data_IF_980424711888
#
_entry.id   IF_980424711888
#
_cell.length_a   1.000
_cell.length_b   1.000
_cell.length_c   1.000
_cell.angle_alpha   90.00
_cell.angle_beta   90.00
_cell.angle_gamma   90.00
#
_symmetry.space_group_name_H-M   'P 1'
#
loop_
_entity.id
_entity.type
_entity.pdbx_description
1 polymer ?
#
# COMPACT_ATOMS: atom_id res chain seq x y z
N UNK A 1 1.81 -19.20 21.12
CA UNK A 1 0.60 -19.43 21.02
C UNK A 1 0.88 -20.34 19.26
N UNK A 2 0.00 -21.08 19.21
CA UNK A 2 -0.06 -21.95 17.85
C UNK A 2 -0.21 -21.23 16.72
N UNK A 3 0.24 -20.97 15.42
CA UNK A 3 0.16 -21.02 14.34
C UNK A 3 -1.15 -20.88 13.81
N UNK A 4 -2.05 -21.60 14.38
CA UNK A 4 -3.32 -21.66 13.75
C UNK A 4 -3.97 -20.84 14.46
N UNK A 5 -3.89 -20.74 15.80
CA UNK A 5 -4.53 -20.16 16.88
C UNK A 5 -4.42 -18.55 16.30
N UNK A 6 -3.36 -18.13 16.22
CA UNK A 6 -2.62 -16.49 15.91
C UNK A 6 -3.45 -16.29 14.31
N UNK A 7 -3.51 -17.05 13.29
CA UNK A 7 -4.38 -17.29 12.01
C UNK A 7 -5.73 -16.63 12.36
N UNK A 8 -6.47 -17.50 13.32
CA UNK A 8 -7.98 -17.48 13.35
C UNK A 8 -8.21 -16.27 14.19
N UNK A 9 -7.28 -16.05 15.08
CA UNK A 9 -7.60 -14.24 15.97
C UNK A 9 -7.56 -13.19 14.76
N UNK A 10 -6.50 -13.47 13.83
CA UNK A 10 -6.14 -12.40 13.49
C UNK A 10 -7.69 -12.47 11.50
N UNK A 11 -7.77 -13.52 11.44
CA UNK A 11 -8.77 -13.75 10.22
C UNK A 11 -10.60 -12.95 10.56
N UNK A 12 -10.45 -13.26 11.94
CA UNK A 12 -11.61 -13.24 13.06
C UNK A 12 -12.03 -11.44 12.73
N UNK A 13 -10.93 -11.07 13.91
CA UNK A 13 -10.42 -9.79 13.53
C UNK A 13 -10.84 -8.65 12.87
N UNK A 14 -10.40 -9.31 11.33
CA UNK A 14 -10.25 -8.38 10.22
C UNK A 14 -9.04 -7.48 9.84
N UNK A 15 -7.89 -8.49 9.94
CA UNK A 15 -6.47 -8.04 9.90
C UNK A 15 -6.22 -8.24 8.54
N UNK A 16 -6.02 -7.02 7.39
CA UNK A 16 -5.03 -6.99 6.59
C UNK A 16 -4.13 -6.08 6.15
N UNK A 17 -3.35 -6.77 5.50
CA UNK A 17 -2.13 -5.65 4.99
C UNK A 17 -2.88 -4.09 4.75
N UNK A 18 -2.34 -3.61 5.58
CA UNK A 18 -2.60 -1.78 5.81
C UNK A 18 -2.68 -0.88 4.95
N UNK A 19 -1.03 -1.56 4.14
CA UNK A 19 -0.51 -0.78 3.35
C UNK A 19 -0.61 -1.79 1.78
N UNK A 20 -1.14 -1.09 0.51
CA UNK A 20 -1.13 -1.59 -0.63
C UNK A 20 -2.44 -2.32 -0.50
N UNK A 21 -2.61 -3.43 -1.37
CA UNK A 21 -4.15 -4.19 -2.07
C UNK A 21 -4.35 -4.83 -0.53
N UNK A 22 -4.42 -4.60 0.22
CA UNK A 22 -4.82 -5.68 1.60
C UNK A 22 -5.30 -6.92 1.79
N UNK A 23 -3.49 -7.39 1.58
CA UNK A 23 -3.70 -9.06 0.97
C UNK A 23 -4.12 -9.73 3.12
N UNK A 24 -5.07 -10.52 3.41
CA UNK A 24 -5.24 -10.74 4.33
C UNK A 24 -3.76 -11.64 5.21
N UNK A 25 -3.49 -10.65 6.27
CA UNK A 25 -2.13 -11.04 7.13
C UNK A 25 -2.37 -12.60 7.96
N UNK A 26 -3.41 -13.46 7.95
CA UNK A 26 -3.15 -14.40 8.67
C UNK A 26 -2.93 -15.01 7.65
N UNK A 27 -2.94 -15.25 6.09
CA UNK A 27 -1.62 -15.94 5.42
C UNK A 27 -0.38 -15.86 5.15
N UNK A 28 0.12 -14.71 5.81
CA UNK A 28 1.50 -14.66 5.91
C UNK A 28 2.24 -15.34 7.13
N UNK A 29 0.93 -16.29 8.06
CA UNK A 29 1.97 -16.62 9.04
C UNK A 29 2.05 -18.04 8.94
N UNK A 30 3.04 -18.38 8.58
CA UNK A 30 3.37 -20.04 8.12
C UNK A 30 5.15 -20.05 8.44
N UNK A 31 5.36 -21.59 9.10
CA UNK A 31 6.47 -21.88 9.52
C UNK A 31 7.44 -22.28 8.50
N UNK A 32 7.46 -21.85 7.41
CA UNK A 32 8.14 -21.31 6.31
C UNK A 32 9.14 -20.53 5.97
N UNK A 33 8.68 -19.29 7.11
CA UNK A 33 9.40 -18.10 7.40
C UNK A 33 10.44 -18.14 8.11
N UNK A 34 11.84 -17.80 7.45
CA UNK A 34 13.20 -17.76 8.78
C UNK A 34 13.61 -16.37 8.95
N UNK A 35 12.89 -15.08 7.61
CA UNK A 35 13.14 -14.12 8.54
C UNK A 35 11.44 -13.46 8.27
N UNK A 36 11.07 -12.78 9.18
CA UNK A 36 10.32 -11.72 9.34
C UNK A 36 10.82 -10.23 8.96
N UNK A 37 10.17 -9.26 8.13
CA UNK A 37 10.37 -8.36 7.94
C UNK A 37 9.39 -7.25 7.97
N UNK A 38 9.44 -6.42 9.19
CA UNK A 38 8.44 -5.33 8.72
C UNK A 38 8.61 -3.89 7.80
N UNK A 39 7.99 -3.42 7.63
CA UNK A 39 7.70 -2.11 6.43
C UNK A 39 7.59 -1.16 6.67
N UNK A 40 8.87 -0.45 7.69
CA UNK A 40 8.63 1.05 7.94
C UNK A 40 9.44 1.96 6.91
N UNK A 41 9.64 1.97 5.68
CA UNK A 41 10.21 2.53 4.76
C UNK A 41 8.94 2.80 3.57
N UNK A 42 8.32 3.89 4.65
CA UNK A 42 7.66 4.47 3.81
C UNK A 42 7.73 5.55 3.09
N UNK A 43 7.91 5.16 1.25
CA UNK A 43 8.25 5.82 0.61
C UNK A 43 7.63 6.53 -0.11
N UNK A 44 6.21 6.38 -0.43
CA UNK A 44 5.06 7.17 -1.11
C UNK A 44 5.61 8.86 -0.47
N UNK A 45 5.72 9.93 -1.32
CA UNK A 45 5.98 11.09 -1.18
C UNK A 45 5.17 11.43 -0.13
N UNK A 46 5.01 12.60 1.08
CA UNK A 46 4.33 13.32 1.79
C UNK A 46 3.35 12.48 2.54
N UNK A 47 3.85 11.05 2.99
CA UNK A 47 3.11 10.50 4.04
C UNK A 47 4.11 10.13 4.84
N UNK A 48 3.73 10.00 6.01
CA UNK A 48 4.73 10.04 7.48
C UNK A 48 3.65 9.15 8.99
N UNK A 49 2.71 8.29 8.28
CA UNK A 49 1.95 7.14 9.12
C UNK A 49 2.38 6.22 9.81
N UNK A 50 3.69 5.78 9.01
CA UNK A 50 4.07 4.43 9.57
C UNK A 50 4.88 4.82 10.59
N UNK A 51 5.62 6.03 10.24
CA UNK A 51 7.05 6.42 11.55
C UNK A 51 6.45 6.63 12.67
N UNK A 52 5.08 7.76 12.68
CA UNK A 52 4.10 8.51 13.60
C UNK A 52 3.61 7.12 14.35
N UNK A 53 3.22 5.85 13.81
CA UNK A 53 2.43 4.55 14.57
C UNK A 53 3.62 4.31 15.40
N UNK A 54 4.72 4.03 14.40
CA UNK A 54 5.74 3.18 15.21
C UNK A 54 6.94 4.28 16.37
N UNK A 55 7.04 5.56 16.03
CA UNK A 55 7.19 6.25 17.16
C UNK A 55 6.35 6.79 18.37
N UNK A 56 5.18 6.58 17.94
CA UNK A 56 4.29 6.51 19.19
C UNK A 56 4.11 5.54 19.98
N UNK A 57 4.21 3.96 19.28
CA UNK A 57 3.55 2.61 19.92
C UNK A 57 4.70 1.60 19.56
N UNK A 58 6.26 2.28 20.09
CA UNK A 58 6.91 1.11 19.59
C UNK A 58 7.05 0.10 20.48
N UNK A 59 6.82 -0.05 21.51
CA UNK A 59 6.55 -1.47 22.51
C UNK A 59 5.92 -1.96 21.99
N UNK A 60 4.91 -1.64 21.74
CA UNK A 60 3.86 -2.70 21.16
C UNK A 60 3.65 -3.09 20.25
N UNK A 61 4.07 -2.73 19.02
CA UNK A 61 4.54 -2.74 18.03
C UNK A 61 5.75 -3.86 17.65
N UNK A 62 7.09 -3.70 18.59
CA UNK A 62 8.28 -4.53 18.53
C UNK A 62 7.41 -5.63 19.57
N UNK A 63 6.98 -5.47 20.09
CA UNK A 63 6.00 -6.90 21.37
C UNK A 63 5.31 -7.89 20.16
N UNK A 64 4.94 -7.30 19.59
CA UNK A 64 3.60 -8.06 18.87
C UNK A 64 4.12 -9.01 17.42
N UNK A 65 5.63 -7.75 16.99
CA UNK A 65 6.23 -8.54 15.65
C UNK A 65 7.25 -9.89 16.63
N UNK A 66 7.68 -9.53 17.11
CA UNK A 66 8.59 -10.83 18.17
C UNK A 66 7.81 -12.14 19.01
N UNK A 67 6.30 -11.68 19.14
CA UNK A 67 5.20 -12.55 19.50
C UNK A 67 5.55 -13.29 17.79
N UNK A 68 4.78 -12.85 16.92
CA UNK A 68 5.19 -13.51 15.44
C UNK A 68 6.49 -13.83 15.14
N UNK A 69 7.50 -13.65 15.03
CA UNK A 69 8.51 -13.96 15.20
C UNK A 69 8.83 -15.79 15.79
N UNK A 70 8.32 -15.70 16.95
CA UNK A 70 8.47 -16.66 18.01
C UNK A 70 7.14 -17.79 17.46
N UNK A 71 5.99 -17.44 17.40
CA UNK A 71 4.83 -18.10 16.44
C UNK A 71 5.17 -18.57 15.37
N UNK A 72 5.91 -18.27 14.41
CA UNK A 72 6.04 -18.75 12.60
C UNK A 72 7.71 -19.51 13.05
N UNK A 73 8.25 -19.36 14.21
CA UNK A 73 9.74 -19.85 14.45
C UNK A 73 10.55 -19.38 13.56
N UNK A 74 10.57 -17.72 12.84
CA UNK A 74 11.25 -17.49 12.44
C UNK A 74 13.23 -16.58 13.34
N UNK A 75 14.30 -17.03 12.95
CA UNK A 75 15.42 -17.10 13.03
C UNK A 75 15.49 -15.33 13.64
N UNK A 76 15.67 -14.75 12.63
CA UNK A 76 15.10 -13.36 12.64
C UNK A 76 13.76 -12.35 12.19
N UNK A 77 13.83 -11.19 12.95
CA UNK A 77 13.24 -10.28 12.70
C UNK A 77 13.57 -9.19 12.81
N UNK A 78 13.22 -8.38 11.22
CA UNK A 78 13.91 -7.16 10.63
C UNK A 78 13.26 -5.79 10.24
N UNK A 79 13.28 -4.89 11.14
CA UNK A 79 12.08 -3.57 11.30
C UNK A 79 13.44 -2.79 10.16
N UNK A 80 12.89 -2.92 8.40
CA UNK A 80 13.07 -2.03 7.71
C UNK A 80 12.93 -0.48 7.70
N UNK A 81 13.40 0.30 7.95
CA UNK A 81 13.43 1.48 8.67
C UNK A 81 14.32 2.92 7.90
N UNK A 82 14.25 3.95 7.43
CA UNK A 82 14.79 5.05 6.61
C UNK A 82 15.66 5.85 7.36
N UNK A 83 17.04 5.58 7.24
CA UNK A 83 18.08 6.44 8.29
C UNK A 83 17.35 7.89 8.96
N UNK A 84 16.45 8.31 7.97
CA UNK A 84 16.34 10.29 8.30
C UNK A 84 14.93 9.94 9.78
N UNK A 85 14.48 8.69 9.46
CA UNK A 85 13.69 8.60 10.80
C UNK A 85 14.01 8.75 12.23
N UNK A 86 15.11 9.64 12.54
CA UNK A 86 15.87 9.79 13.71
C UNK A 86 15.19 9.21 14.97
N UNK A 87 13.89 9.77 15.39
CA UNK A 87 12.68 9.92 16.45
C UNK A 87 12.34 8.81 16.63
N UNK A 88 12.05 8.01 15.27
CA UNK A 88 11.13 6.47 15.25
C UNK A 88 12.47 5.50 15.58
N UNK A 89 13.50 5.92 15.17
CA UNK A 89 14.69 5.11 15.14
C UNK A 89 15.11 5.06 16.65
N UNK A 90 15.37 6.08 17.54
CA UNK A 90 15.20 6.50 18.77
C UNK A 90 14.42 5.56 19.74
N UNK A 91 12.91 5.58 19.59
CA UNK A 91 12.02 5.09 20.15
C UNK A 91 12.36 3.86 20.07
N UNK A 92 12.56 2.82 19.36
CA UNK A 92 12.93 1.95 18.62
C UNK A 92 14.37 1.36 19.46
N UNK A 93 15.25 2.40 19.71
CA UNK A 93 16.33 1.78 20.34
C UNK A 93 16.47 1.28 22.01
N UNK A 94 15.20 2.30 22.63
CA UNK A 94 14.83 1.93 23.62
C UNK A 94 14.41 0.51 24.04
N UNK A 95 13.62 -0.19 23.11
CA UNK A 95 13.34 -1.28 23.53
C UNK A 95 14.14 -2.85 22.90
N UNK A 96 14.49 -2.76 21.55
CA UNK A 96 15.19 -3.43 20.92
C UNK A 96 15.88 -4.48 21.21
N UNK A 97 16.77 -4.11 22.52
CA UNK A 97 17.63 -5.50 23.89
C UNK A 97 16.20 -6.46 24.40
N UNK A 98 15.07 -5.46 24.26
CA UNK A 98 14.31 -6.80 24.77
C UNK A 98 13.57 -7.52 23.91
N UNK A 99 13.85 -7.63 22.59
CA UNK A 99 13.42 -8.65 21.94
C UNK A 99 14.49 -9.11 20.91
N UNK A 100 15.12 -10.51 21.56
CA UNK A 100 16.15 -11.44 21.32
C UNK A 100 15.51 -12.20 20.07
N UNK A 101 16.43 -11.84 18.39
CA UNK A 101 16.36 -11.76 17.39
C UNK A 101 15.88 -10.90 16.16
N UNK A 102 15.83 -9.62 17.18
CA UNK A 102 15.06 -8.31 16.65
C UNK A 102 16.51 -7.16 16.38
N UNK A 103 16.28 -6.94 14.84
CA UNK A 103 17.24 -5.70 14.91
C UNK A 103 16.85 -5.02 13.95
N UNK A 104 17.24 -3.07 13.71
CA UNK A 104 17.11 -2.72 12.53
C UNK A 104 17.99 -2.99 11.35
N UNK A 105 17.24 -2.17 10.20
CA UNK A 105 18.01 -2.39 8.68
C UNK A 105 17.59 -0.82 8.73
N UNK A 106 18.96 -0.13 8.38
CA UNK A 106 18.38 1.64 8.08
C UNK A 106 18.57 1.45 6.38
N UNK A 107 17.48 2.06 5.95
CA UNK A 107 17.37 1.94 4.91
C UNK A 107 17.64 3.46 4.13
N UNK A 108 18.28 4.04 2.48
CA UNK A 108 18.23 5.12 2.41
C UNK A 108 16.99 5.60 1.56
N UNK A 109 16.89 7.19 1.54
CA UNK A 109 15.89 7.99 1.08
C UNK A 109 15.50 7.68 -0.88
N UNK A 110 15.39 6.61 -0.77
CA UNK A 110 14.62 6.46 -2.54
C UNK A 110 13.70 5.64 -2.33
N UNK A 111 13.19 5.80 -3.82
CA UNK A 111 12.09 6.01 -4.02
C UNK A 111 11.48 4.39 -5.30
N UNK A 112 11.19 3.49 -4.86
CA UNK A 112 10.28 2.85 -3.67
C UNK A 112 11.01 1.85 -3.20
N UNK A 113 11.68 2.44 -1.85
CA UNK A 113 12.30 1.35 -0.98
C UNK A 113 11.12 0.70 -0.19
N UNK A 114 9.99 1.11 0.00
CA UNK A 114 9.08 0.36 0.21
C UNK A 114 8.29 -0.82 -0.80
N UNK A 115 8.45 -0.70 -1.32
CA UNK A 115 8.29 -2.49 -2.47
C UNK A 115 8.81 -3.11 -1.67
N UNK A 116 7.67 -4.38 -1.80
CA UNK A 116 8.16 -5.47 -0.86
C UNK A 116 9.26 -6.69 -1.22
N UNK A 117 9.32 -6.50 -2.68
CA UNK A 117 11.20 -7.15 -3.58
C UNK A 117 11.81 -6.58 -3.42
N UNK A 118 11.75 -5.06 -3.25
CA UNK A 118 13.24 -4.32 -3.05
C UNK A 118 13.40 -4.34 -1.69
N UNK A 119 12.70 -4.09 -0.91
CA UNK A 119 12.88 -4.09 0.48
C UNK A 119 13.49 -5.22 0.57
N UNK A 120 13.01 -6.69 0.59
CA UNK A 120 13.79 -7.82 0.30
C UNK A 120 15.02 -8.08 0.17
N UNK A 121 15.54 -7.27 -0.60
CA UNK A 121 16.63 -7.67 -1.66
C UNK A 121 17.94 -6.63 -0.62
N UNK A 122 17.41 -4.84 -0.17
CA UNK A 122 17.86 -4.32 0.73
C UNK A 122 18.41 -4.57 1.52
N UNK A 123 17.40 -5.76 2.75
CA UNK A 123 17.87 -6.09 4.13
C UNK A 123 18.49 -7.38 4.45
N UNK A 124 18.34 -8.35 3.73
CA UNK A 124 18.59 -9.64 2.86
C UNK A 124 19.31 -9.69 2.19
N UNK A 125 19.43 -9.33 1.09
CA UNK A 125 20.41 -10.07 -0.13
C UNK A 125 19.64 -11.03 -0.82
N UNK A 126 18.70 -11.50 -1.00
CA UNK A 126 17.73 -12.64 -1.43
C UNK A 126 16.94 -11.62 -2.81
N UNK A 127 16.48 -12.18 -3.86
CA UNK A 127 16.03 -11.60 -4.96
C UNK A 127 14.79 -12.74 -4.99
N UNK A 128 13.59 -11.87 -4.97
CA UNK A 128 12.36 -12.72 -5.47
C UNK A 128 11.88 -12.86 -6.46
N UNK A 129 11.91 -14.01 -7.48
CA UNK A 129 11.67 -14.20 -8.55
C UNK A 129 10.33 -13.44 -9.21
N UNK A 130 10.56 -13.32 -10.85
CA UNK A 130 9.53 -13.00 -11.55
C UNK A 130 8.54 -13.26 -11.18
N UNK A 131 6.40 -12.30 -10.11
CA UNK A 131 5.68 -13.53 -10.31
C UNK A 131 5.91 -14.32 -8.96
N UNK A 132 6.79 -14.03 -8.55
CA UNK A 132 7.32 -15.30 -7.13
C UNK A 132 6.58 -14.74 -5.60
N UNK A 133 6.86 -15.16 -4.81
CA UNK A 133 6.24 -14.88 -3.39
C UNK A 133 7.11 -14.60 -2.35
N UNK A 134 6.95 -13.78 -1.26
CA UNK A 134 8.23 -13.08 -0.44
C UNK A 134 8.90 -14.86 0.60
N UNK A 135 8.07 -15.39 0.43
CA UNK A 135 7.85 -16.77 1.17
C UNK A 135 8.53 -17.83 0.74
N UNK A 136 8.79 -17.65 -0.69
CA UNK A 136 9.69 -18.49 -1.42
C UNK A 136 10.90 -18.58 -1.38
N UNK A 137 11.36 -17.50 -0.64
CA UNK A 137 12.85 -17.07 -0.24
C UNK A 137 12.71 -17.23 1.39
N UNK A 138 11.63 -17.57 2.14
CA UNK A 138 11.47 -17.58 3.63
C UNK A 138 11.53 -16.33 4.02
N UNK A 139 11.23 -15.63 3.40
CA UNK A 139 10.06 -13.92 4.20
C UNK A 139 9.40 -13.77 4.52
N UNK A 140 8.54 -13.57 5.41
CA UNK A 140 7.34 -12.43 6.03
C UNK A 140 7.12 -11.21 5.77
N UNK A 141 6.67 -10.34 4.63
CA UNK A 141 7.04 -9.15 5.15
C UNK A 141 5.91 -8.30 5.53
N UNK A 142 5.81 -7.91 6.78
CA UNK A 142 4.73 -7.22 7.31
C UNK A 142 4.77 -5.76 7.26
N UNK A 143 3.60 -4.87 7.12
CA UNK A 143 3.57 -3.33 7.50
C UNK A 143 3.18 -2.89 8.80
N UNK A 144 3.63 -1.81 9.07
CA UNK A 144 4.09 -0.87 10.10
C UNK A 144 2.41 -1.48 11.29
N UNK A 145 0.96 -0.29 10.45
CA UNK A 145 -0.27 -0.47 11.17
C UNK A 145 -0.82 -1.75 10.96
N UNK A 146 -0.97 -2.92 10.18
CA UNK A 146 -0.62 -4.16 10.38
C UNK A 146 -0.08 -4.68 11.28
N UNK A 147 1.35 -4.73 12.06
CA UNK A 147 1.45 -5.46 13.33
C UNK A 147 0.61 -4.56 13.88
N UNK A 148 -0.05 -3.12 14.19
CA UNK A 148 0.09 -2.77 15.48
C UNK A 148 -1.79 -3.34 15.25
N UNK A 149 -2.53 -3.33 14.23
CA UNK A 149 -3.68 -3.82 14.09
C UNK A 149 -3.64 -5.45 14.63
N UNK A 150 -2.88 -6.32 14.75
CA UNK A 150 -2.29 -7.44 15.36
C UNK A 150 -2.16 -7.30 16.85
N UNK A 151 -1.74 -6.73 17.18
CA UNK A 151 -1.57 -6.21 18.63
C UNK A 151 -3.02 -6.14 19.37
N UNK A 152 -3.65 -4.89 18.45
CA UNK A 152 -5.02 -4.56 18.95
C UNK A 152 -5.84 -5.75 19.45
N UNK A 153 -5.84 -6.50 18.07
CA UNK A 153 -6.61 -7.95 17.64
C UNK A 153 -6.45 -9.12 18.73
N UNK A 154 -5.64 -9.05 19.59
CA UNK A 154 -4.49 -10.19 20.37
C UNK A 154 -4.60 -9.64 21.59
N UNK A 155 -3.88 -8.51 21.81
CA UNK A 155 -3.91 -8.05 23.35
C UNK A 155 -5.40 -7.28 24.12
N UNK A 156 -6.30 -6.49 22.69
CA UNK A 156 -6.79 -5.19 23.38
C UNK A 156 -8.09 -5.94 22.91
N UNK A 157 -8.32 -7.18 22.05
CA UNK A 157 -9.82 -7.92 21.73
C UNK A 157 -10.52 -7.32 20.74
N UNK A 158 -9.37 -6.43 19.97
CA UNK A 158 -10.23 -5.14 19.43
C UNK A 158 -10.25 -5.60 17.69
N UNK A 159 -11.23 -5.31 16.91
CA UNK A 159 -11.39 -6.05 15.66
C UNK A 159 -11.00 -4.33 14.94
N UNK A 160 -10.92 -4.57 13.75
CA UNK A 160 -10.21 -3.71 12.82
C UNK A 160 -11.69 -2.62 12.60
N UNK A 161 -11.44 -1.76 13.02
CA UNK A 161 -12.82 -0.92 13.14
C UNK A 161 -12.48 0.83 12.42
N UNK A 162 -11.40 0.83 12.71
CA UNK A 162 -10.95 2.18 12.03
C UNK A 162 -9.96 2.37 11.37
N UNK A 163 -8.96 3.37 11.17
CA UNK A 163 -8.47 3.89 10.32
C UNK A 163 -7.22 5.13 10.29
N UNK A 164 -5.95 4.87 10.15
CA UNK A 164 -5.14 6.39 10.12
C UNK A 164 -5.31 6.68 9.07
N UNK A 165 -5.37 7.97 8.65
CA UNK A 165 -5.44 8.30 6.94
C UNK A 165 -4.85 9.73 6.96
N UNK A 166 -3.92 10.19 6.76
CA UNK A 166 -3.25 11.56 6.39
C UNK A 166 -3.77 11.78 5.06
N UNK A 167 -4.26 13.34 5.86
CA UNK A 167 -4.99 14.76 4.93
C UNK A 167 -3.66 15.54 4.61
N UNK A 168 -3.33 15.89 3.43
CA UNK A 168 -2.44 16.57 3.22
C UNK A 168 -2.53 17.64 1.81
N UNK A 169 -1.31 18.11 1.46
CA UNK A 169 -1.38 18.84 0.36
C UNK A 169 -2.00 20.54 0.43
N UNK A 170 -2.85 20.34 -0.46
CA UNK A 170 -3.88 21.99 -0.44
C UNK A 170 -5.07 21.97 0.93
N UNK A 171 -4.57 21.94 1.89
CA UNK A 171 -5.73 21.94 3.36
C UNK A 171 -5.12 22.86 4.27
N UNK A 172 -5.61 23.61 5.10
CA UNK A 172 -5.42 24.79 5.86
C UNK A 172 -4.07 24.05 6.76
N UNK A 173 -4.61 23.02 7.24
CA UNK A 173 -3.87 22.23 8.65
C UNK A 173 -3.58 20.44 8.22
N UNK A 174 -2.83 20.20 7.61
CA UNK A 174 -2.50 19.19 7.42
C UNK A 174 -2.49 17.70 8.36
N UNK A 175 -2.89 16.97 8.22
CA UNK A 175 -3.44 15.82 9.67
C UNK A 175 -3.44 14.62 9.60
N UNK A 176 -2.84 13.56 10.14
CA UNK A 176 -2.94 12.56 10.21
C UNK A 176 -4.22 12.04 11.65
N UNK A 177 -5.24 11.53 11.05
CA UNK A 177 -6.72 11.14 11.97
C UNK A 177 -6.70 9.64 11.60
N UNK A 178 -7.44 9.55 12.95
CA UNK A 178 -7.86 8.35 13.33
C UNK A 178 -9.56 8.30 12.91
N UNK A 179 -9.78 7.29 12.19
CA UNK A 179 -11.37 7.57 11.50
C UNK A 179 -12.17 6.40 11.37
N UNK A 180 -13.36 6.38 11.50
CA UNK A 180 -14.45 4.48 11.62
C UNK A 180 -14.23 4.40 10.01
N UNK A 181 -14.09 3.01 9.90
CA UNK A 181 -14.39 2.65 8.40
C UNK A 181 -15.34 2.77 7.62
N UNK A 182 -15.60 3.17 6.95
CA UNK A 182 -16.88 3.52 5.96
C UNK A 182 -17.32 4.80 6.15
N UNK A 183 -16.59 5.89 6.55
CA UNK A 183 -16.78 7.31 6.92
C UNK A 183 -16.25 7.83 5.60
N UNK A 184 -16.67 8.53 4.72
CA UNK A 184 -17.11 9.44 3.52
C UNK A 184 -15.02 10.30 4.04
N UNK A 185 -14.53 10.19 2.29
CA UNK A 185 -13.52 11.16 2.18
C UNK A 185 -13.34 12.43 2.47
N UNK A 186 -14.93 13.05 2.24
CA UNK A 186 -14.82 14.39 2.43
C UNK A 186 -15.22 14.73 4.11
N UNK A 187 -15.48 13.81 4.66
CA UNK A 187 -15.77 13.81 6.39
C UNK A 187 -14.29 13.86 6.81
N UNK A 188 -13.06 13.18 5.97
CA UNK A 188 -11.40 12.89 6.44
C UNK A 188 -10.93 14.07 6.15
N UNK A 189 -11.39 14.71 5.22
CA UNK A 189 -10.58 16.28 4.60
C UNK A 189 -11.09 17.15 5.32
N UNK A 190 -12.71 17.33 5.96
CA UNK A 190 -13.20 18.18 6.79
C UNK A 190 -11.89 18.27 8.01
N UNK A 191 -11.41 16.71 8.87
CA UNK A 191 -10.31 17.53 9.68
C UNK A 191 -9.19 17.88 9.32
N UNK A 192 -8.86 18.13 8.32
CA UNK A 192 -7.69 19.20 7.82
C UNK A 192 -8.20 20.84 7.63
N UNK A 193 -8.76 21.08 7.84
CA UNK A 193 -9.44 22.62 8.14
C UNK A 193 -10.31 22.73 6.82
N UNK A 194 -10.15 23.69 6.03
CA UNK A 194 -10.37 24.11 4.41
C UNK A 194 -9.20 23.70 4.20
N UNK A 195 -10.22 23.82 2.43
CA UNK A 195 -8.99 23.29 1.46
C UNK A 195 -8.88 24.71 0.79
N UNK A 196 -7.51 24.63 0.52
CA UNK A 196 -6.66 26.38 0.01
C UNK A 196 -6.76 26.51 -1.40
N UNK A 197 -7.24 25.27 -2.05
CA UNK A 197 -7.93 25.31 -3.68
C UNK A 197 -9.47 25.44 -4.13
N UNK A 198 -10.00 25.66 -4.98
CA UNK A 198 -11.26 26.24 -5.30
C UNK A 198 -11.91 24.94 -5.85
N UNK A 199 -11.18 24.24 -6.31
CA UNK A 199 -11.70 23.00 -7.20
C UNK A 199 -10.92 21.61 -6.56
N UNK A 200 -10.67 21.53 -5.45
CA UNK A 200 -9.92 20.25 -5.43
C UNK A 200 -10.26 18.76 -5.86
N UNK A 201 -9.45 18.28 -6.05
CA UNK A 201 -9.59 16.46 -6.31
C UNK A 201 -8.85 15.80 -4.99
N UNK A 202 -9.37 14.85 -4.83
CA UNK A 202 -9.12 14.30 -3.88
C UNK A 202 -8.31 12.66 -4.75
N UNK A 203 -7.17 12.46 -4.00
CA UNK A 203 -6.34 11.54 -5.09
C UNK A 203 -5.55 10.97 -3.62
N UNK A 204 -6.61 9.74 -3.40
CA UNK A 204 -6.76 8.28 -2.42
C UNK A 204 -5.17 7.80 -2.39
N UNK A 205 -4.29 7.82 -1.20
CA UNK A 205 -2.91 6.83 -1.41
C UNK A 205 -2.19 7.84 -2.05
N UNK A 206 -0.84 7.42 -1.57
CA UNK A 206 0.37 8.23 -2.30
C UNK A 206 0.14 8.44 -3.58
N UNK A 207 1.04 9.74 -4.17
CA UNK A 207 1.68 10.47 -4.95
C UNK A 207 1.72 9.56 -6.78
N UNK A 208 2.18 8.54 -6.12
CA UNK A 208 3.06 7.74 -6.83
C UNK A 208 1.52 6.40 -7.43
N UNK A 209 1.50 5.55 -6.78
CA UNK A 209 0.73 4.44 -6.71
C UNK A 209 -0.92 4.75 -6.42
N UNK A 210 -1.10 5.99 -6.08
CA UNK A 210 -2.75 6.29 -5.79
C UNK A 210 -3.53 6.84 -6.83
N UNK A 211 -4.62 7.10 -6.68
CA UNK A 211 -6.33 6.99 -7.22
C UNK A 211 -6.69 8.01 -7.26
N UNK A 212 -7.26 9.04 -8.13
CA UNK A 212 -8.33 9.96 -8.02
C UNK A 212 -9.63 9.42 -7.15
N UNK A 213 -10.19 9.82 -6.35
CA UNK A 213 -11.06 9.57 -5.29
C UNK A 213 -12.65 10.74 -5.19
N UNK A 214 -13.94 10.22 -5.27
CA UNK A 214 -14.71 11.02 -5.11
C UNK A 214 -14.81 11.25 -3.55
N UNK A 215 -15.10 12.67 -3.29
CA UNK A 215 -16.27 13.11 -1.66
C UNK A 215 -16.97 11.89 -1.11
N UNK A 216 -17.91 11.33 -1.77
CA UNK A 216 -18.33 10.23 -1.06
C UNK A 216 -17.65 9.00 -0.81
N UNK A 217 -16.82 8.79 -1.71
CA UNK A 217 -16.04 7.34 -0.90
C UNK A 217 -15.87 6.64 -0.14
N UNK A 218 -15.79 5.60 0.25
CA UNK A 218 -16.10 5.47 2.12
C UNK A 218 -14.14 4.59 2.15
N UNK A 219 -13.84 5.22 3.58
CA UNK A 219 -12.37 4.70 3.99
C UNK A 219 -12.57 3.24 3.97
N UNK A 220 -11.49 2.53 3.84
CA UNK A 220 -11.54 1.17 4.17
C UNK A 220 -10.00 1.05 4.38
N UNK A 221 -9.95 -0.20 4.69
CA UNK A 221 -8.52 -0.88 5.54
C UNK A 221 -7.34 -0.15 4.72
N UNK A 222 -7.52 -0.34 3.72
CA UNK A 222 -6.32 0.23 2.70
C UNK A 222 -5.93 1.59 2.37
N UNK A 223 -7.08 2.51 2.75
CA UNK A 223 -6.72 4.11 2.90
C UNK A 223 -6.02 4.67 3.55
N UNK A 224 -4.56 4.76 3.27
CA UNK A 224 -3.50 5.47 4.40
C UNK A 224 -3.31 7.10 4.05
N UNK A 225 -3.64 7.83 2.82
CA UNK A 225 -4.14 9.26 2.57
C UNK A 225 -4.88 9.46 1.57
N UNK A 226 -5.04 10.44 2.00
CA UNK A 226 -5.96 11.49 1.49
C UNK A 226 -5.19 13.09 0.48
N UNK A 227 -4.46 12.92 -0.78
CA UNK A 227 -3.79 14.31 -1.11
C UNK A 227 -4.99 14.95 -1.77
N UNK A 228 -4.77 16.34 -1.13
CA UNK A 228 -6.15 17.16 -2.30
C UNK A 228 -5.23 18.44 -2.78
N UNK A 229 -5.18 18.07 -3.79
CA UNK A 229 -4.99 18.30 -5.14
C UNK A 229 -5.71 19.49 -5.70
N UNK A 230 -5.23 20.78 -6.96
CA UNK A 230 -5.40 21.40 -7.72
C UNK A 230 -6.13 20.52 -8.97
N UNK A 231 -6.67 20.70 -9.62
CA UNK A 231 -7.75 19.90 -10.65
C UNK A 231 -6.29 20.15 -11.81
N UNK A 232 -5.94 20.96 -12.06
CA UNK A 232 -4.43 21.08 -12.92
C UNK A 232 -3.55 20.65 -12.60
N UNK A 233 -3.12 19.79 -11.41
CA UNK A 233 -2.12 19.07 -11.05
C UNK A 233 -1.25 17.99 -11.91
N UNK A 234 0.19 18.12 -11.99
CA UNK A 234 0.62 17.14 -13.04
C UNK A 234 0.62 16.16 -12.87
N UNK A 235 -0.20 15.33 -11.27
CA UNK A 235 -0.11 14.15 -11.20
C UNK A 235 -1.65 13.63 -11.37
N UNK A 236 -2.84 14.60 -11.40
CA UNK A 236 -3.97 14.48 -11.48
C UNK A 236 -4.13 14.36 -13.05
N UNK A 237 -3.72 15.21 -13.60
CA UNK A 237 -3.09 15.93 -15.18
C UNK A 237 -2.67 14.00 -15.96
N UNK A 238 -1.48 13.59 -15.17
CA UNK A 238 -1.56 12.09 -15.69
C UNK A 238 -2.76 11.34 -15.43
N UNK A 239 -3.40 11.19 -14.39
CA UNK A 239 -4.27 10.06 -14.02
C UNK A 239 -5.32 10.20 -14.88
N UNK A 240 -5.90 10.87 -15.53
CA UNK A 240 -6.81 11.65 -15.91
C UNK A 240 -7.00 11.12 -17.60
N UNK A 241 -5.63 10.98 -17.78
CA UNK A 241 -5.12 10.26 -19.50
C UNK A 241 -6.04 9.02 -19.83
N UNK A 242 -6.29 8.82 -21.22
CA UNK A 242 -6.47 7.56 -22.01
C UNK A 242 -5.15 7.07 -22.43
N UNK A 243 -5.44 5.38 -21.98
CA UNK A 243 -4.27 4.77 -23.18
C UNK A 243 -4.04 5.38 -24.48
N UNK A 244 -5.38 5.62 -25.53
CA UNK A 244 -5.30 5.61 -26.84
C UNK A 244 -4.33 7.31 -27.00
N UNK A 245 -4.72 8.25 -26.42
CA UNK A 245 -3.83 9.58 -26.20
C UNK A 245 -2.19 9.12 -26.03
N UNK A 246 -2.35 8.52 -24.71
CA UNK A 246 -1.04 7.96 -24.17
C UNK A 246 0.30 7.28 -25.72
N UNK A 247 -0.32 5.80 -25.69
CA UNK A 247 -0.49 5.53 -27.37
C UNK A 247 0.18 6.27 -28.81
N UNK A 248 -1.02 7.23 -29.37
CA UNK A 248 -0.50 8.58 -29.84
C UNK A 248 0.98 9.16 -29.54
N UNK A 249 0.85 9.58 -28.24
CA UNK A 249 2.12 10.37 -27.96
C UNK A 249 3.41 9.75 -28.04
N UNK A 250 3.17 8.39 -27.31
CA UNK A 250 4.19 7.89 -27.08
C UNK A 250 4.84 7.05 -28.78
N UNK A 251 3.91 6.74 -29.74
CA UNK A 251 4.42 6.75 -31.58
C UNK A 251 4.96 8.14 -31.79
N UNK A 252 4.42 9.19 -31.67
CA UNK A 252 4.96 10.86 -31.83
C UNK A 252 6.53 10.96 -31.20
N UNK A 253 6.49 10.99 -30.10
CA UNK A 253 7.39 11.52 -29.19
C UNK A 253 8.57 10.52 -28.22
N UNK A 254 8.77 9.14 -28.47
CA UNK A 254 9.21 8.40 -27.94
C UNK A 254 10.55 8.74 -28.33
N UNK A 255 11.57 9.47 -27.70
CA UNK A 255 13.10 9.06 -27.90
C UNK A 255 13.56 8.23 -28.01
N UNK A 256 13.17 7.34 -27.39
CA UNK A 256 13.75 5.21 -27.16
C UNK A 256 15.15 5.43 -26.20
N UNK A 257 14.73 6.89 -24.81
CA UNK A 257 16.40 6.69 -24.69
C UNK A 257 16.68 5.37 -23.48
N UNK A 258 16.04 4.79 -23.44
CA UNK A 258 16.19 3.76 -22.10
C UNK A 258 15.95 4.23 -21.16
N UNK A 259 15.79 5.32 -20.26
CA UNK A 259 16.05 5.98 -18.86
C UNK A 259 14.52 5.11 -18.13
N UNK A 260 13.88 4.65 -19.20
CA UNK A 260 12.74 3.99 -18.20
C UNK A 260 12.95 2.73 -17.57
N UNK A 261 13.64 1.86 -18.55
CA UNK A 261 14.02 0.60 -17.73
C UNK A 261 15.27 0.89 -16.85
N UNK A 262 15.85 1.93 -17.30
CA UNK A 262 17.45 2.18 -16.33
C UNK A 262 16.94 2.71 -15.10
N UNK A 263 16.09 3.01 -14.44
CA UNK A 263 15.32 2.89 -13.35
C UNK A 263 14.22 2.63 -12.79
N UNK A 264 13.94 1.66 -13.70
CA UNK A 264 12.92 0.61 -13.33
C UNK A 264 13.63 0.02 -12.08
N UNK A 265 12.92 -0.29 -10.83
CA UNK A 265 14.18 -0.91 -9.76
C UNK A 265 13.74 -2.87 -9.70
N UNK A 266 12.78 -3.16 -10.28
CA UNK A 266 11.83 -4.51 -10.71
C UNK A 266 13.40 -4.92 -11.95
N UNK A 267 13.36 -4.03 -13.29
CA UNK A 267 14.54 -4.73 -14.08
C UNK A 267 15.98 -4.82 -13.47
N UNK A 268 16.34 -3.10 -12.32
CA UNK A 268 17.84 -3.40 -11.75
C UNK A 268 17.49 -4.66 -10.97
N UNK A 269 16.66 -5.37 -10.18
CA UNK A 269 16.50 -6.86 -9.44
C UNK A 269 16.70 -7.79 -10.45
N UNK A 270 16.84 -7.82 -12.09
CA UNK A 270 17.20 -8.84 -12.99
C UNK A 270 15.63 -9.50 -13.91
N UNK A 271 14.26 -9.04 -13.22
CA UNK A 271 13.59 -9.30 -13.39
C UNK A 271 12.51 -8.46 -15.32
N UNK A 272 12.48 -9.75 -15.78
CA UNK A 272 11.90 -8.91 -17.66
C UNK A 272 11.53 -8.03 -17.74
N UNK A 273 10.99 -7.20 -16.82
CA UNK A 273 9.99 -6.04 -17.46
C UNK A 273 11.06 -5.50 -17.98
N UNK A 274 10.88 -4.65 -19.19
CA UNK A 274 11.45 -3.85 -19.68
C UNK A 274 10.44 -2.61 -20.58
N UNK A 275 10.26 -1.26 -19.99
CA UNK A 275 9.14 -0.31 -20.05
C UNK A 275 9.58 0.03 -21.87
N UNK A 276 11.37 0.27 -22.05
CA UNK A 276 11.35 1.02 -23.08
C UNK A 276 11.23 -0.15 -24.15
N UNK A 277 11.28 -1.27 -23.78
CA UNK A 277 10.93 -2.76 -25.10
C UNK A 277 8.91 -2.28 -25.55
N UNK A 278 8.62 -2.52 -24.40
CA UNK A 278 7.28 -2.61 -24.12
C UNK A 278 6.85 -1.12 -24.91
N UNK A 279 6.94 -0.06 -24.71
CA UNK A 279 6.93 1.13 -25.21
C UNK A 279 6.82 1.34 -26.66
N UNK A 280 8.31 0.60 -26.77
CA UNK A 280 7.90 0.22 -28.65
C UNK A 280 7.43 -0.41 -29.15
N UNK A 281 7.03 -1.49 -28.75
CA UNK A 281 6.09 -2.58 -29.18
C UNK A 281 5.01 -2.17 -29.30
N UNK A 282 4.21 -1.15 -28.08
CA UNK A 282 3.45 -1.19 -28.20
C UNK A 282 2.77 0.25 -29.14
N UNK A 283 3.89 0.90 -29.25
CA UNK A 283 3.28 2.20 -29.71
C UNK A 283 3.60 2.28 -31.60
N UNK A 284 4.48 1.16 -32.04
CA UNK A 284 4.11 0.77 -33.32
C UNK A 284 3.38 -0.74 -33.69
N UNK A 285 2.68 -0.50 -32.74
CA UNK A 285 1.58 -2.25 -32.89
C UNK A 285 2.49 -3.51 -33.63
N UNK A 286 3.57 -3.78 -32.71
CA UNK A 286 4.67 -4.51 -33.34
C UNK A 286 4.61 -5.68 -32.64
N UNK A 287 4.06 -6.99 -32.91
CA UNK A 287 3.39 -8.45 -32.41
C UNK A 287 4.05 -9.49 -32.96
N UNK A 288 5.36 -9.15 -33.47
CA UNK A 288 6.50 -10.00 -33.97
C UNK A 288 7.48 -10.83 -32.66
N UNK A 289 7.29 -10.14 -31.03
CA UNK A 289 7.75 -10.18 -30.27
C UNK A 289 6.54 -9.74 -29.61
N UNK A 290 6.04 -11.06 -28.63
CA UNK A 290 5.25 -10.51 -27.76
C UNK A 290 6.03 -10.87 -26.28
N UNK A 291 6.62 -11.11 -25.82
CA UNK A 291 7.80 -10.80 -24.89
C UNK A 291 7.48 -9.62 -24.03
N UNK A 292 7.65 -8.32 -24.88
CA UNK A 292 7.32 -7.13 -24.06
C UNK A 292 5.66 -6.55 -23.52
N UNK A 293 5.28 -7.45 -24.24
CA UNK A 293 3.60 -7.52 -23.42
C UNK A 293 3.41 -8.72 -22.57
N UNK A 294 3.81 -9.69 -22.19
CA UNK A 294 3.69 -10.59 -21.34
C UNK A 294 4.15 -9.93 -20.39
N UNK A 295 5.70 -9.79 -20.25
CA UNK A 295 6.68 -9.27 -19.43
C UNK A 295 5.76 -8.14 -18.56
N UNK A 296 4.51 -7.21 -19.04
CA UNK A 296 3.96 -6.54 -18.42
C UNK A 296 3.06 -6.58 -17.42
N UNK A 297 3.05 -8.19 -17.28
CA UNK A 297 2.32 -8.97 -16.22
C UNK A 297 3.29 -9.03 -14.50
N UNK A 298 4.33 -8.38 -15.13
CA UNK A 298 5.78 -8.30 -13.50
C UNK A 298 5.49 -7.45 -13.14
N UNK A 299 5.15 -6.02 -13.45
CA UNK A 299 5.33 -4.79 -13.64
C UNK A 299 4.34 -4.54 -11.85
N UNK A 300 5.24 -3.80 -10.83
CA UNK A 300 4.92 -3.62 -9.66
C UNK A 300 3.94 -2.02 -9.55
N UNK A 301 3.93 -1.58 -10.98
CA UNK A 301 3.27 0.13 -11.05
C UNK A 301 4.09 1.10 -10.22
N UNK A 302 4.59 0.79 -9.59
CA UNK A 302 5.73 1.48 -8.85
C UNK A 302 5.37 3.24 -9.63
N UNK A 303 5.11 3.35 -10.77
CA UNK A 303 5.37 4.71 -11.64
C UNK A 303 6.46 5.47 -11.75
N UNK A 304 7.83 4.82 -11.14
CA UNK A 304 9.26 5.45 -11.75
C UNK A 304 9.28 5.81 -13.22
N UNK A 305 8.91 4.48 -14.46
CA UNK A 305 9.06 5.29 -15.80
C UNK A 305 8.10 6.32 -16.16
N UNK A 306 7.06 6.26 -15.33
CA UNK A 306 6.10 7.81 -15.80
C UNK A 306 6.57 8.86 -15.47
N UNK A 307 5.87 9.03 -13.64
CA UNK A 307 6.47 9.93 -13.06
C UNK A 307 7.83 10.32 -13.10
N UNK A 308 8.71 9.90 -13.10
CA UNK A 308 9.86 10.64 -13.10
C UNK A 308 10.93 10.28 -14.04
N UNK A 309 10.99 8.61 -14.27
CA UNK A 309 12.14 8.93 -15.67
C UNK A 309 11.83 9.59 -17.41
N UNK A 310 10.44 9.75 -17.39
CA UNK A 310 10.51 9.70 -19.10
C UNK A 310 10.47 11.64 -18.75
N UNK A 311 11.48 11.51 -19.59
CA UNK A 311 11.62 13.35 -20.50
C UNK A 311 10.53 13.75 -21.21
N UNK A 312 10.10 13.05 -21.74
CA UNK A 312 8.93 13.27 -22.56
C UNK A 312 7.18 13.41 -21.69
N UNK A 313 7.46 12.98 -20.45
CA UNK A 313 6.59 12.79 -19.95
C UNK A 313 5.44 11.93 -20.75
N UNK A 314 5.70 10.92 -21.20
CA UNK A 314 4.76 10.00 -21.37
C UNK A 314 4.48 8.83 -20.23
N UNK A 315 3.31 7.79 -20.64
CA UNK A 315 2.78 7.38 -19.48
C UNK A 315 3.09 5.65 -19.52
N UNK A 316 4.60 5.12 -19.59
CA UNK A 316 4.80 3.98 -19.78
C UNK A 316 4.09 2.91 -18.35
N UNK A 317 4.24 3.15 -17.05
CA UNK A 317 3.41 2.80 -15.73
C UNK A 317 2.08 2.64 -16.47
N UNK A 318 1.31 3.69 -16.98
CA UNK A 318 -0.33 3.37 -16.97
C UNK A 318 -0.53 2.47 -18.50
N UNK A 319 0.20 2.45 -19.52
CA UNK A 319 -0.03 1.51 -20.45
C UNK A 319 0.27 0.22 -20.42
N UNK A 320 1.68 -0.33 -19.58
CA UNK A 320 1.92 -1.35 -18.80
C UNK A 320 0.65 -2.44 -18.15
N UNK A 321 -0.14 -0.95 -16.91
CA UNK A 321 -1.15 -1.54 -16.37
C UNK A 321 -2.42 -2.12 -16.97
N UNK A 322 -2.39 -1.43 -18.19
CA UNK A 322 -3.60 -1.80 -18.92
C UNK A 322 -3.39 -3.12 -20.00
N UNK A 323 -2.60 -3.05 -20.42
CA UNK A 323 -1.88 -4.51 -20.63
C UNK A 323 -2.27 -5.47 -19.65
N UNK A 324 -1.07 -5.66 -18.74
CA UNK A 324 -1.81 -6.33 -17.64
C UNK A 324 -2.97 -6.79 -17.69
N UNK A 325 -4.14 -5.79 -16.86
CA UNK A 325 -5.36 -6.07 -17.06
C UNK A 325 -6.01 -6.25 -18.00
N UNK A 326 -5.29 -6.52 -19.54
CA UNK A 326 -6.35 -7.03 -20.74
C UNK A 326 -5.40 -8.40 -20.74
N UNK A 327 -4.40 -8.44 -20.46
CA UNK A 327 -3.89 -10.32 -20.45
C UNK A 327 -4.80 -11.11 -19.20
N UNK A 328 -4.76 -10.30 -17.94
CA UNK A 328 -5.97 -10.95 -17.28
C UNK A 328 -7.62 -11.15 -17.83
N UNK A 329 -8.25 -10.20 -18.31
CA UNK A 329 -9.24 -10.39 -18.72
C UNK A 329 -9.20 -11.37 -19.80
N UNK A 330 -8.30 -11.58 -20.31
CA UNK A 330 -8.06 -12.97 -21.69
C UNK A 330 -7.72 -13.74 -20.89
N UNK A 331 -7.70 -14.16 -19.71
CA UNK A 331 -6.97 -15.77 -19.43
C UNK A 331 -5.74 -15.66 -19.28
N UNK A 332 -4.74 -15.10 -19.70
CA UNK A 332 -3.30 -15.24 -20.12
C UNK A 332 -2.72 -14.92 -18.34
N UNK A 333 -2.16 -16.03 -18.04
CA UNK A 333 -1.65 -15.82 -16.70
C UNK A 333 0.07 -15.83 -17.04
N UNK A 334 0.60 -14.70 -16.32
CA UNK A 334 1.80 -15.00 -16.64
C UNK A 334 3.02 -16.15 -16.48
N UNK A 335 3.75 -16.02 -17.11
CA UNK A 335 4.89 -17.04 -17.19
C UNK A 335 5.10 -17.80 -15.74
N UNK A 336 4.80 -18.97 -15.50
CA UNK A 336 5.75 -20.10 -14.13
C UNK A 336 7.25 -20.00 -14.17
N UNK A 337 7.77 -20.23 -12.95
CA UNK A 337 9.13 -20.46 -12.93
C UNK A 337 10.20 -19.46 -13.37
N UNK A 338 9.80 -18.41 -14.01
CA UNK A 338 10.73 -17.62 -14.56
C UNK A 338 11.82 -16.70 -13.73
N UNK A 339 13.19 -17.59 -13.85
CA UNK A 339 13.91 -17.09 -12.92
C UNK A 339 14.21 -15.81 -13.20
N UNK A 340 15.16 -14.87 -12.29
CA UNK A 340 15.56 -13.49 -12.30
C UNK A 340 17.01 -13.14 -12.76
N UNK A 341 17.20 -12.88 -13.76
CA UNK A 341 18.73 -12.25 -14.26
C UNK A 341 19.65 -11.71 -13.15
N UNK A 342 20.90 -11.85 -13.30
CA UNK A 342 21.79 -11.53 -12.24
C UNK A 342 20.98 -9.71 -11.73
N UNK A 343 21.26 -9.51 -10.98
CA UNK A 343 21.00 -7.90 -10.49
C UNK A 343 21.88 -7.29 -11.18
N UNK A 344 21.81 -5.96 -11.50
CA UNK A 344 22.57 -5.44 -12.54
C UNK A 344 23.36 -4.12 -11.81
N UNK A 345 24.92 -4.84 -11.72
CA UNK A 345 26.09 -3.66 -11.03
C UNK A 345 25.57 -2.53 -10.97
N UNK A 346 24.86 -1.58 -12.06
CA UNK A 346 24.70 -0.22 -11.88
C UNK A 346 23.96 0.03 -10.71
N UNK A 347 22.78 -0.88 -10.39
CA UNK A 347 21.89 -0.83 -9.83
C UNK A 347 21.69 0.32 -8.42
N UNK A 348 23.23 0.71 -7.72
CA UNK A 348 23.35 1.32 -6.52
C UNK A 348 23.29 3.05 -7.37
N UNK A 349 23.77 3.34 -8.44
CA UNK A 349 23.33 4.15 -8.85
C UNK A 349 22.87 5.22 -9.57
N UNK A 350 21.56 3.96 -9.80
CA UNK A 350 20.55 4.14 -10.25
C UNK A 350 19.15 3.98 -9.41
N UNK A 351 19.34 4.03 -8.45
CA UNK A 351 18.11 4.55 -7.27
C UNK A 351 17.53 5.89 -6.97
N UNK A 352 16.44 6.68 -7.11
CA UNK A 352 15.79 7.66 -7.44
C UNK A 352 15.45 8.25 -6.10
N UNK A 353 16.36 9.08 -5.57
CA UNK A 353 15.86 9.80 -4.24
C UNK A 353 14.97 10.73 -4.04
N UNK A 354 14.20 10.57 -3.24
CA UNK A 354 12.94 11.00 -2.70
C UNK A 354 12.27 12.53 -3.06
N UNK A 355 13.59 13.11 -2.28
CA UNK A 355 13.64 14.48 -2.67
C UNK A 355 13.56 15.31 -4.04
N UNK A 356 14.55 14.14 -5.05
CA UNK A 356 14.20 14.62 -6.33
C UNK A 356 12.98 14.04 -6.99
N UNK A 357 12.27 13.12 -6.69
CA UNK A 357 11.09 12.60 -7.14
C UNK A 357 10.04 13.63 -6.77
N UNK A 358 10.17 14.38 -5.13
CA UNK A 358 9.09 14.90 -4.90
C UNK A 358 9.10 16.59 -5.58
N UNK A 359 10.45 16.75 -6.18
CA UNK A 359 10.36 18.41 -6.73
C UNK A 359 10.23 18.21 -8.07
N UNK A 360 10.43 16.56 -8.86
CA UNK A 360 9.93 16.53 -9.83
C UNK A 360 7.84 16.56 -10.06
N UNK A 361 7.60 16.39 -8.80
CA UNK A 361 6.24 16.22 -8.88
C UNK A 361 5.73 17.34 -8.74
N UNK A 362 6.22 18.38 -7.95
CA UNK A 362 6.10 20.09 -7.70
C UNK A 362 5.30 19.63 -5.93
N UNK A 363 5.70 18.44 -5.36
CA UNK A 363 4.79 17.99 -3.83
C UNK A 363 6.21 18.79 -2.84
N UNK A 364 7.03 19.41 -3.14
CA UNK A 364 8.21 19.86 -2.48
C UNK A 364 7.33 20.89 -0.93
N UNK A 365 6.34 21.61 -1.55
CA UNK A 365 5.94 22.98 -1.48
C UNK A 365 4.55 22.32 -0.11
N UNK A 366 4.63 21.37 -0.47
CA UNK A 366 3.63 20.50 0.64
C UNK A 366 4.09 19.42 1.43
N UNK A 367 5.36 19.20 1.52
CA UNK A 367 6.25 18.59 2.51
C UNK A 367 6.15 19.34 3.87
N UNK A 368 4.96 19.30 4.87
CA UNK A 368 4.37 19.99 5.35
C UNK A 368 4.22 18.88 7.13
N UNK A 369 4.32 19.18 7.95
CA UNK A 369 4.08 18.26 9.32
C UNK A 369 2.36 18.08 9.03
N UNK A 370 2.01 16.50 9.69
CA UNK A 370 0.91 16.07 9.47
C UNK A 370 0.64 15.34 10.64
N UNK A 371 0.50 16.22 11.97
CA UNK A 371 0.42 15.79 13.09
C UNK A 371 -0.44 14.58 13.50
N UNK A 372 -0.48 13.43 14.05
CA UNK A 372 -0.99 11.95 14.54
C UNK A 372 -2.13 12.61 15.48
N UNK A 373 -3.33 12.54 15.14
CA UNK A 373 -4.53 12.49 16.04
C UNK A 373 -4.88 11.09 16.15
N UNK A 374 -5.29 10.91 17.23
CA UNK A 374 -6.01 9.50 18.14
C UNK A 374 -7.23 9.34 18.22
N UNK A 375 -7.49 10.47 18.41
CA UNK A 375 -8.80 10.63 18.55
C UNK A 375 -9.64 10.11 17.70
N UNK A 376 -11.02 9.01 18.22
CA UNK A 376 -11.18 8.61 16.79
C UNK A 376 -12.42 9.69 16.44
N UNK A 377 -12.58 10.19 15.05
CA UNK A 377 -13.17 10.97 14.81
C UNK A 377 -14.88 10.99 14.69
N UNK A 378 -15.65 11.47 14.85
CA UNK A 378 -17.20 11.29 15.14
C UNK A 378 -17.62 11.46 13.91
N UNK A 379 -19.07 10.64 13.23
CA UNK A 379 -19.53 10.86 12.23
C UNK A 379 -20.79 10.50 11.89
N UNK A 380 -21.69 10.89 11.58
CA UNK A 380 -23.61 10.46 11.43
C UNK A 380 -23.67 8.76 10.93
N UNK A 381 -23.39 8.76 10.02
CA UNK A 381 -22.96 7.70 8.86
C UNK A 381 -21.59 6.91 8.31
N UNK A 382 -21.93 5.78 8.25
CA UNK A 382 -20.62 4.71 7.68
C UNK A 382 -21.22 3.99 6.30
N UNK A 383 -20.75 3.74 5.51
CA UNK A 383 -20.92 3.03 4.18
C UNK A 383 -19.65 1.85 4.20
N UNK A 384 -20.06 0.66 5.04
CA UNK A 384 -18.73 -0.14 5.00
C UNK A 384 -19.03 -1.21 3.80
N UNK A 385 -17.71 -1.59 3.11
CA UNK A 385 -17.75 -2.22 1.78
C UNK A 385 -17.75 -3.70 2.17
N UNK A 386 -18.02 -4.62 1.68
CA UNK A 386 -17.52 -6.41 1.83
C UNK A 386 -16.42 -6.39 1.51
N UNK A 387 -16.01 -5.87 0.36
CA UNK A 387 -14.75 -6.27 -0.35
C UNK A 387 -14.00 -5.42 0.44
N UNK A 388 -12.86 -5.20 0.99
CA UNK A 388 -12.22 -4.35 1.36
C UNK A 388 -10.38 -5.21 1.41
N UNK A 389 -10.42 -6.12 0.68
CA UNK A 389 -8.95 -6.90 0.38
C UNK A 389 -9.27 -7.63 -0.82
N UNK A 390 -7.99 -8.32 -1.21
CA UNK A 390 -7.93 -9.31 -1.87
C UNK A 390 -8.10 -10.84 -1.74
N UNK A 391 -8.71 -11.34 -2.22
CA UNK A 391 -9.78 -12.25 -1.98
C UNK A 391 -11.68 -12.39 -2.04
N UNK A 392 -12.37 -13.30 -1.50
CA UNK A 392 -13.88 -13.20 -1.24
C UNK A 392 -14.21 -12.22 -0.74
N UNK A 393 -15.12 -11.40 -1.24
CA UNK A 393 -15.86 -10.62 -0.30
C UNK A 393 -16.49 -11.20 0.99
N UNK A 394 -16.57 -10.44 2.31
CA UNK A 394 -17.19 -10.99 2.99
C UNK A 394 -18.67 -11.48 3.10
N UNK A 395 -19.04 -12.85 3.91
CA UNK A 395 -20.94 -12.57 3.81
C UNK A 395 -21.63 -11.89 4.94
N UNK A 396 -22.66 -10.65 4.87
CA UNK A 396 -23.37 -10.20 5.51
C UNK A 396 -23.90 -10.77 6.57
N UNK A 397 -24.17 -10.36 8.15
CA UNK A 397 -24.83 -11.46 8.79
C UNK A 397 -25.57 -10.79 9.53
N UNK A 398 -25.95 -9.66 8.98
CA UNK A 398 -27.16 -8.82 9.87
C UNK A 398 -27.77 -8.42 8.40
N UNK A 399 -28.81 -7.48 9.25
CA UNK A 399 -30.09 -7.55 8.02
C UNK A 399 -30.53 -5.97 8.64
N UNK A 400 -31.36 -5.02 7.39
CA UNK A 400 -31.73 -3.88 7.89
C UNK A 400 -32.89 -3.91 8.61
N UNK A 401 -32.61 -2.73 9.70
CA UNK A 401 -33.20 -2.20 11.03
C UNK A 401 -32.26 -2.99 12.19
N UNK A 402 -31.35 -4.06 12.05
CA UNK A 402 -30.82 -4.66 13.38
C UNK A 402 -29.53 -3.29 13.87
N UNK A 403 -29.97 -3.38 15.16
CA UNK A 403 -28.78 -2.98 15.88
C UNK A 403 -27.47 -3.21 16.11
N UNK A 404 -26.51 -2.66 16.12
CA UNK A 404 -25.18 -3.09 16.32
C UNK A 404 -24.44 -2.04 17.10
N UNK A 405 -23.17 -2.96 17.54
CA UNK A 405 -22.18 -2.27 18.62
C UNK A 405 -21.09 -1.94 17.61
N UNK A 406 -20.09 -0.93 18.13
CA UNK A 406 -18.83 -0.61 17.32
C UNK A 406 -17.96 -2.32 17.76
N UNK A 407 -17.31 -2.67 16.62
CA UNK A 407 -16.37 -4.30 17.01
C UNK A 407 -17.60 -5.19 16.98
N UNK A 408 -18.65 -4.98 16.71
CA UNK A 408 -19.57 -6.77 16.80
C UNK A 408 -19.53 -6.91 15.35
N UNK A 409 -19.02 -7.91 14.94
CA UNK A 409 -19.21 -8.84 13.57
C UNK A 409 -20.48 -8.38 12.25
N UNK A 410 -20.56 -7.98 11.68
CA UNK A 410 -21.32 -7.65 10.52
C UNK A 410 -21.72 -8.40 9.34
N UNK A 411 -20.11 -9.03 9.07
CA UNK A 411 -20.26 -9.69 8.03
C UNK A 411 -18.70 -10.89 7.98
N UNK A 412 -19.30 -12.46 7.94
CA UNK A 412 -18.26 -13.31 8.42
C UNK A 412 -17.74 -13.94 6.96
N UNK A 413 -16.34 -14.10 7.24
CA UNK A 413 -15.35 -14.62 6.10
C UNK A 413 -15.42 -15.52 5.18
N UNK A 414 -15.81 -15.17 3.79
CA UNK A 414 -16.08 -16.36 2.95
C UNK A 414 -15.27 -17.40 2.60
N UNK A 415 -16.01 -18.42 2.49
CA UNK A 415 -14.82 -19.50 1.79
C UNK A 415 -13.90 -19.43 0.98
N UNK A 416 -12.29 -19.49 1.29
CA UNK A 416 -11.17 -19.24 0.27
C UNK A 416 -10.43 -17.94 1.22
N UNK A 417 -9.97 -16.88 0.65
CA UNK A 417 -8.95 -16.13 1.35
C UNK A 417 -10.16 -15.29 1.04
N UNK A 418 -10.39 -14.59 2.53
CA UNK A 418 -11.29 -13.66 3.18
C UNK A 418 -11.60 -13.61 4.74
N UNK A 419 -12.13 -12.12 5.18
CA UNK A 419 -11.75 -12.25 6.45
C UNK A 419 -12.84 -11.13 6.99
N UNK A 420 -13.58 -11.13 8.72
CA UNK A 420 -14.01 -10.47 8.82
C UNK A 420 -14.25 -8.70 9.10
N UNK A 421 -15.30 -8.30 8.82
CA UNK A 421 -15.60 -7.15 8.47
C UNK A 421 -16.94 -6.87 9.82
N UNK A 422 -16.36 -5.70 10.81
CA UNK A 422 -17.01 -5.16 12.06
C UNK A 422 -17.27 -3.84 11.83
N UNK A 423 -19.00 -3.28 12.67
CA UNK A 423 -19.23 -2.66 12.68
C UNK A 423 -18.46 -1.34 13.04
N UNK A 424 -18.09 -0.44 12.64
CA UNK A 424 -17.03 0.73 12.60
C UNK A 424 -17.58 1.94 13.41
N UNK A 425 -19.31 1.50 14.22
CA UNK A 425 -19.65 2.59 14.94
C UNK A 425 -20.87 1.71 15.30
N UNK A 426 -21.15 2.64 16.49
CA UNK A 426 -22.54 1.89 17.36
C UNK A 426 -23.71 2.52 16.85
N UNK A 427 -24.99 1.88 16.23
CA UNK A 427 -25.95 2.51 15.61
C UNK A 427 -27.12 1.53 14.92
N UNK A 428 -27.92 1.99 14.50
CA UNK A 428 -28.76 0.96 13.04
C UNK A 428 -28.51 0.58 11.87
N UNK A 429 -28.51 -0.51 11.86
CA UNK A 429 -28.31 -1.11 9.89
C UNK A 429 -29.13 -0.22 9.71
N UNK A 430 -28.90 0.18 8.24
CA UNK A 430 -30.32 1.24 7.48
C UNK A 430 -30.53 0.30 5.65
N UNK A 431 -29.24 -0.39 5.38
CA UNK A 431 -29.02 -0.85 4.57
C UNK A 431 -27.69 -1.76 4.79
N UNK A 432 -28.75 -2.96 3.99
CA UNK A 432 -27.45 -3.97 3.54
C UNK A 432 -27.71 -4.49 1.93
N UNK A 433 -26.58 -4.79 1.44
CA UNK A 433 -26.70 -5.05 -0.02
C UNK A 433 -25.51 -6.29 -0.24
N UNK A 434 -25.13 -6.83 -1.34
CA UNK A 434 -24.22 -7.16 -1.80
C UNK A 434 -22.80 -6.82 -2.01
N UNK A 435 -22.67 -5.55 -1.65
CA UNK A 435 -21.34 -4.54 -1.58
C UNK A 435 -21.36 -4.28 -0.17
N UNK A 436 -21.71 -3.50 0.53
CA UNK A 436 -21.86 -2.97 1.65
C UNK A 436 -22.46 -3.23 2.51
N UNK A 437 -22.63 -2.38 3.71
CA UNK A 437 -23.52 -1.92 4.79
C UNK A 437 -23.47 -0.81 4.99
N UNK A 438 -24.69 -0.18 5.61
CA UNK A 438 -25.06 1.28 6.02
C UNK A 438 -25.73 1.40 7.26
N UNK A 439 -24.75 1.71 8.32
CA UNK A 439 -24.96 2.01 9.68
C UNK A 439 -24.87 3.51 9.91
N UNK A 440 -26.31 3.73 10.38
CA UNK A 440 -26.46 5.35 10.87
C UNK A 440 -26.30 4.79 12.49
N UNK A 441 -25.45 6.53 12.88
CA UNK A 441 -25.26 6.50 14.62
C UNK A 441 -26.38 7.09 14.71
N UNK A 442 -26.53 6.46 16.10
CA UNK A 442 -27.76 7.05 16.91
C UNK A 442 -27.48 8.35 17.60
#
# INVERSE_FOLDING_TARGET
>A
MEIKELQDIIQQNGVVGAGGAGFPTYMKLTDKANIILMNCAECEPLLKLHRQLLEKHAYEIMKTFHMIQETVGASEAIIGIKKSYVQTIHALNQHIEEFPGMRLHLLDEVYPMGDEVVLIYEATGRVVRPGGLPIEQGVAVFNVETVYNVYRAVEEKQPVTDKYVSVVAEVSDPVTVRVPLGCTLEEVVAQAGSTTVKDPVYFVGGPMMGRIGNGSDPVTKTTNAILVLPKDHLIVAKKQRTSSIDLKRAASICCQCNTCPDLCPRHNLGHPIDPAKFMRAASNNDFRDLNPYIDASFCSSCGVCEMYSCPQSLAPRSLLADMKGGLRKAGIRPPQGVQPKPVQESREYRKVPEERLMARLGLTRYDKDAPLKEELVQVKKVRILLSQHIGAPAQAVVKAGDEVTRGQMIAQPAQGLSVGIHASVSGKVTEVTDRYIIIAVK
#
